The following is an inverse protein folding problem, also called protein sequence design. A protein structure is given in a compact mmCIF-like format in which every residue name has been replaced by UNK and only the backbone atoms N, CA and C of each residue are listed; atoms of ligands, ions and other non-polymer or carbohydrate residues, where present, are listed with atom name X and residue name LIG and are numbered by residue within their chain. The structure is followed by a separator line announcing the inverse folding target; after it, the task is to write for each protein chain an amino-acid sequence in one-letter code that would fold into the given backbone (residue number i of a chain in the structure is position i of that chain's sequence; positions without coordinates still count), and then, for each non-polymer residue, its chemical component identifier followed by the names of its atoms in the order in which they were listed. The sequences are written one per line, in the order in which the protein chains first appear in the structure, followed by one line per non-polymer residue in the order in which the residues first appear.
data_IF_446283630533
#
_entry.id   IF_446283630533
#
_cell.length_a   1.000
_cell.length_b   1.000
_cell.length_c   1.000
_cell.angle_alpha   90.00
_cell.angle_beta   90.00
_cell.angle_gamma   90.00
#
_symmetry.space_group_name_H-M   'P 1'
#
loop_
_entity.id
_entity.type
_entity.pdbx_description
1 polymer ?
#
# COMPACT_ATOMS: atom_id res chain seq x y z
N UNK A 1 32.55 -6.99 15.10
CA UNK A 1 31.25 -7.38 14.31
C UNK A 1 30.04 -6.98 15.35
N UNK A 2 29.91 -7.03 16.67
CA UNK A 2 29.12 -6.38 17.61
C UNK A 2 28.84 -5.11 17.76
N UNK A 3 29.36 -4.27 17.77
CA UNK A 3 29.22 -2.49 17.49
C UNK A 3 28.25 -2.19 16.39
N UNK A 4 28.52 -3.25 15.10
CA UNK A 4 27.90 -3.03 13.89
C UNK A 4 26.22 -3.54 13.92
N UNK A 5 26.26 -4.65 14.66
CA UNK A 5 25.12 -4.86 14.98
C UNK A 5 24.14 -4.35 15.92
N UNK A 6 24.49 -3.45 16.83
CA UNK A 6 24.59 -2.47 18.06
C UNK A 6 23.71 -1.34 17.09
N UNK A 7 24.35 -0.88 16.60
CA UNK A 7 24.23 0.55 15.31
C UNK A 7 23.06 0.18 14.71
N UNK A 8 22.90 -0.68 14.16
CA UNK A 8 22.02 -1.09 13.19
C UNK A 8 20.53 -1.57 14.50
N UNK A 9 20.37 -2.03 14.80
CA UNK A 9 19.50 -2.37 15.96
C UNK A 9 18.70 -0.76 16.47
N UNK A 10 20.01 -0.30 17.45
CA UNK A 10 19.71 0.89 17.51
C UNK A 10 18.82 2.32 16.04
N UNK A 11 19.50 1.98 14.97
CA UNK A 11 18.91 2.93 13.93
C UNK A 11 17.94 2.33 13.93
N UNK A 12 17.38 1.39 14.08
CA UNK A 12 16.05 0.61 13.17
C UNK A 12 14.81 1.05 14.49
N UNK A 13 15.05 0.80 15.96
CA UNK A 13 14.45 1.46 17.16
C UNK A 13 14.20 3.12 16.69
N UNK A 14 15.23 3.98 16.53
CA UNK A 14 15.36 5.42 16.21
C UNK A 14 13.98 5.33 15.21
N UNK A 15 14.06 4.50 14.03
CA UNK A 15 13.01 4.58 12.78
C UNK A 15 11.62 4.79 13.50
N UNK A 16 11.81 3.82 14.37
CA UNK A 16 10.32 2.78 14.44
C UNK A 16 9.66 4.05 15.80
N UNK A 17 9.96 4.77 16.35
CA UNK A 17 10.13 5.71 17.22
C UNK A 17 9.75 7.07 16.41
N UNK A 18 10.76 7.43 15.35
CA UNK A 18 9.78 8.25 14.87
C UNK A 18 8.72 8.09 14.25
N UNK A 19 8.48 6.90 13.51
CA UNK A 19 7.15 6.99 12.52
C UNK A 19 6.21 6.40 13.72
N UNK A 20 6.15 6.25 15.06
CA UNK A 20 5.03 6.00 15.92
C UNK A 20 4.61 7.76 16.50
N UNK A 21 5.56 8.70 16.55
CA UNK A 21 5.61 10.10 16.87
C UNK A 21 5.05 11.25 16.01
N UNK A 22 5.43 10.80 14.51
CA UNK A 22 4.54 11.12 13.38
C UNK A 22 2.95 10.91 12.98
N UNK A 23 2.70 9.15 13.25
CA UNK A 23 1.33 9.00 13.69
C UNK A 23 0.93 9.54 14.75
N UNK A 24 1.36 9.60 16.09
CA UNK A 24 0.50 10.38 17.05
C UNK A 24 0.23 12.00 16.97
N UNK A 25 1.36 12.61 16.21
CA UNK A 25 1.41 14.17 15.35
C UNK A 25 -0.12 13.92 14.54
N UNK A 26 -0.07 12.92 13.51
CA UNK A 26 -0.68 12.83 12.46
C UNK A 26 -2.45 12.71 12.92
N UNK A 27 -2.62 11.97 13.96
CA UNK A 27 -3.78 11.10 14.28
C UNK A 27 -4.96 12.76 14.33
N UNK A 28 -4.80 13.48 15.10
CA UNK A 28 -6.02 14.46 15.26
C UNK A 28 -6.53 15.31 14.13
N UNK A 29 -5.79 15.60 12.75
CA UNK A 29 -5.85 16.07 11.66
C UNK A 29 -6.68 14.96 10.77
N UNK A 30 -5.99 13.92 11.21
CA UNK A 30 -6.84 12.54 10.11
C UNK A 30 -8.13 12.79 10.36
N UNK A 31 -8.52 12.42 12.06
CA UNK A 31 -9.48 12.61 12.58
C UNK A 31 -10.51 13.62 11.80
N UNK A 32 -9.76 14.60 12.24
CA UNK A 32 -10.93 15.80 11.33
C UNK A 32 -11.22 15.68 10.55
N UNK A 33 -10.56 15.03 9.28
CA UNK A 33 -10.59 15.07 7.91
C UNK A 33 -11.40 14.05 7.61
N UNK A 34 -11.36 12.72 8.49
CA UNK A 34 -12.59 11.75 8.85
C UNK A 34 -13.99 11.87 8.90
N UNK A 35 -13.88 13.12 9.64
CA UNK A 35 -15.26 13.22 10.28
C UNK A 35 -16.23 13.98 9.09
N UNK A 36 -17.43 13.03 8.89
CA UNK A 36 -18.48 12.93 7.96
C UNK A 36 -18.23 12.46 6.59
N UNK A 37 -17.08 11.71 6.57
CA UNK A 37 -16.96 10.50 5.39
C UNK A 37 -17.19 9.27 5.80
N UNK A 38 -18.59 9.24 4.65
CA UNK A 38 -19.06 7.73 4.87
C UNK A 38 -18.40 6.63 4.65
N UNK A 39 -18.76 6.00 5.51
CA UNK A 39 -17.86 4.24 5.04
C UNK A 39 -18.16 4.25 4.17
N UNK A 40 -19.34 3.84 2.88
CA UNK A 40 -19.31 3.22 1.92
C UNK A 40 -18.87 4.10 0.86
N UNK A 41 -17.95 5.65 0.80
CA UNK A 41 -17.44 6.23 0.36
C UNK A 41 -16.54 5.51 -0.36
N UNK A 42 -15.93 6.00 -1.84
CA UNK A 42 -14.56 5.63 -2.27
C UNK A 42 -13.58 5.95 -1.60
N UNK A 43 -13.40 7.22 -1.14
CA UNK A 43 -12.17 7.28 -0.33
C UNK A 43 -11.80 6.51 0.86
N UNK A 44 -13.13 6.36 1.38
CA UNK A 44 -13.31 5.43 2.92
C UNK A 44 -12.73 3.84 2.49
N UNK A 45 -13.45 3.49 1.27
CA UNK A 45 -12.82 2.15 0.76
C UNK A 45 -11.38 2.17 0.10
N UNK A 46 -10.96 3.07 -0.39
CA UNK A 46 -9.46 3.22 -0.10
C UNK A 46 -8.50 3.57 0.21
N UNK A 47 -8.76 4.08 1.20
CA UNK A 47 -8.37 4.47 2.58
C UNK A 47 -7.58 2.98 3.48
N UNK A 48 -8.95 2.07 3.68
CA UNK A 48 -9.05 0.47 3.62
C UNK A 48 -7.90 0.18 3.12
N UNK A 49 -8.13 0.12 1.85
CA UNK A 49 -7.35 -0.58 0.93
C UNK A 49 -5.68 -0.22 0.98
N UNK A 50 -4.96 1.06 1.37
CA UNK A 50 -4.00 1.45 1.98
C UNK A 50 -3.56 0.41 2.79
N UNK A 51 -4.25 0.20 4.03
CA UNK A 51 -4.05 -0.70 5.36
C UNK A 51 -3.53 -1.71 5.42
N UNK A 52 -4.67 -2.58 4.35
CA UNK A 52 -4.45 -3.86 3.81
C UNK A 52 -3.13 -4.00 2.93
N UNK A 53 -3.13 -2.95 2.24
CA UNK A 53 -1.60 -3.10 1.49
C UNK A 53 -0.45 -2.85 2.68
N UNK A 54 -0.44 -2.06 3.26
CA UNK A 54 0.60 -2.42 4.49
C UNK A 54 1.12 -3.24 5.11
N UNK A 55 -0.09 -4.19 5.79
CA UNK A 55 -0.02 -5.51 6.09
C UNK A 55 0.65 -6.28 5.34
N UNK A 56 -0.17 -6.43 4.09
CA UNK A 56 0.42 -7.39 2.72
C UNK A 56 1.99 -7.35 2.54
N UNK A 57 2.38 -5.57 2.46
CA UNK A 57 3.67 -5.43 2.55
C UNK A 57 4.60 -5.91 3.50
N UNK A 58 4.51 -5.73 4.68
CA UNK A 58 5.20 -6.63 6.13
C UNK A 58 4.81 -7.83 6.22
N UNK A 59 3.95 -8.70 5.46
CA UNK A 59 3.92 -9.95 5.46
C UNK A 59 4.96 -10.31 3.97
N UNK A 60 4.69 -9.85 2.88
CA UNK A 60 6.04 -10.31 2.29
C UNK A 60 7.62 -10.03 2.93
N UNK A 61 7.95 -9.14 3.19
CA UNK A 61 9.03 -9.16 3.78
C UNK A 61 9.81 -9.69 4.94
N UNK A 62 8.31 -10.56 5.61
CA UNK A 62 8.56 -11.78 6.60
C UNK A 62 9.04 -12.55 6.01
N UNK A 63 8.41 -12.82 4.55
CA UNK A 63 8.72 -13.68 3.65
C UNK A 63 9.54 -13.96 2.24
N UNK A 64 10.86 -13.13 3.04
CA UNK A 64 11.18 -12.89 1.67
C UNK A 64 12.57 -14.21 1.72
N UNK A 65 12.72 -14.78 0.45
CA UNK A 65 13.74 -15.47 0.38
C UNK A 65 13.05 -17.08 0.65
N UNK A 66 11.64 -17.67 1.30
CA UNK A 66 11.25 -18.31 1.88
C UNK A 66 10.40 -19.21 0.44
N UNK A 67 10.06 -18.17 -0.78
CA UNK A 67 9.43 -19.25 -1.54
C UNK A 67 7.92 -19.49 -1.58
N UNK A 68 7.59 -18.98 -0.69
CA UNK A 68 6.18 -19.12 -0.45
C UNK A 68 5.50 -18.32 -1.07
N UNK A 69 3.90 -18.81 -2.03
CA UNK A 69 3.28 -18.25 -2.70
C UNK A 69 2.06 -17.12 -2.34
N UNK A 70 2.42 -16.06 -2.92
CA UNK A 70 1.59 -14.94 -2.40
C UNK A 70 0.20 -14.79 -3.20
N UNK A 71 -0.52 -14.10 -2.58
CA UNK A 71 -1.68 -13.79 -3.23
C UNK A 71 -1.60 -12.82 -4.66
N UNK A 72 -2.13 -13.15 -5.82
CA UNK A 72 -2.27 -12.50 -6.82
C UNK A 72 -3.03 -11.33 -6.64
N UNK A 73 -2.54 -10.29 -7.58
CA UNK A 73 -3.43 -8.65 -7.34
C UNK A 73 -5.05 -9.32 -7.76
N UNK A 74 -5.57 -9.88 -8.41
CA UNK A 74 -6.85 -10.14 -8.65
C UNK A 74 -7.38 -11.30 -7.26
N UNK A 75 -6.81 -11.84 -6.65
CA UNK A 75 -6.90 -11.97 -5.45
C UNK A 75 -6.48 -11.32 -4.09
N UNK A 76 -6.55 -10.31 -3.77
CA UNK A 76 -6.23 -9.32 -2.55
C UNK A 76 -8.02 -8.60 -2.73
N UNK A 77 -7.94 -7.83 -1.85
CA UNK A 77 -9.57 -7.41 -1.24
C UNK A 77 -9.28 -6.01 -2.43
N UNK A 78 -8.18 -5.11 -3.23
CA UNK A 78 -8.83 -4.22 -3.53
C UNK A 78 -9.05 -4.37 -5.11
N UNK A 79 -8.32 -5.80 -5.22
CA UNK A 79 -8.22 -6.51 -7.13
C UNK A 79 -9.85 -7.09 -7.37
N UNK A 80 -10.44 -7.55 -6.27
CA UNK A 80 -11.47 -8.05 -6.25
C UNK A 80 -12.85 -6.80 -5.99
N UNK A 81 -12.59 -5.94 -5.60
CA UNK A 81 -13.54 -4.63 -5.66
C UNK A 81 -13.10 -3.97 -7.13
N UNK A 82 -12.13 -3.93 -7.36
CA UNK A 82 -11.89 -2.93 -8.54
C UNK A 82 -12.11 -3.78 -9.68
N UNK A 83 -12.49 -4.94 -10.26
CA UNK A 83 -13.21 -5.59 -10.79
C UNK A 83 -14.49 -5.82 -10.67
N UNK A 84 -15.64 -5.93 -9.64
CA UNK A 84 -16.67 -5.63 -9.40
C UNK A 84 -17.40 -4.27 -9.74
N UNK A 85 -16.45 -3.20 -9.69
CA UNK A 85 -16.75 -2.23 -9.93
C UNK A 85 -16.22 -1.26 -10.79
N UNK A 86 -15.25 -2.30 -12.34
CA UNK A 86 -15.62 -1.90 -13.34
C UNK A 86 -16.62 -1.40 -13.80
N UNK A 87 -18.03 -1.63 -14.18
CA UNK A 87 -18.52 -1.71 -14.93
C UNK A 87 -19.33 -0.54 -14.50
N UNK A 88 -19.42 0.50 -13.18
CA UNK A 88 -19.57 1.56 -12.63
C UNK A 88 -18.74 2.49 -13.01
N UNK A 89 -16.80 2.19 -12.92
CA UNK A 89 -15.84 3.56 -12.98
C UNK A 89 -14.96 2.73 -14.32
N UNK A 90 -15.00 2.00 -14.65
CA UNK A 90 -13.65 1.43 -15.49
C UNK A 90 -13.55 2.55 -17.08
N UNK A 91 -14.54 3.28 -17.16
CA UNK A 91 -14.56 4.03 -18.29
C UNK A 91 -13.95 5.47 -17.88
N UNK A 92 -13.11 5.04 -17.19
CA UNK A 92 -12.16 6.66 -16.12
C UNK A 92 -10.91 6.30 -16.29
N UNK A 93 -10.40 7.40 -17.31
CA UNK A 93 -9.00 6.97 -17.44
C UNK A 93 -8.04 6.79 -15.95
N UNK A 94 -8.38 7.58 -15.01
CA UNK A 94 -8.00 7.27 -13.68
C UNK A 94 -7.96 5.97 -13.03
N UNK A 95 -9.31 5.14 -13.47
CA UNK A 95 -9.78 3.87 -12.73
C UNK A 95 -8.71 2.81 -13.73
N UNK A 96 -8.34 2.70 -14.89
CA UNK A 96 -7.75 2.16 -15.40
C UNK A 96 -6.31 2.14 -15.31
N UNK A 97 -5.84 3.53 -15.17
CA UNK A 97 -4.14 3.50 -14.55
C UNK A 97 -4.01 2.78 -13.17
N UNK A 98 -4.93 2.69 -12.52
CA UNK A 98 -4.83 1.58 -11.13
C UNK A 98 -3.72 0.17 -11.09
N UNK A 99 -4.45 -0.53 -12.53
CA UNK A 99 -4.18 -1.64 -12.51
C UNK A 99 -3.03 -2.52 -12.67
N UNK A 100 -1.84 -1.57 -13.73
CA UNK A 100 -0.50 -1.84 -13.72
C UNK A 100 -0.01 -1.70 -12.79
N UNK A 101 0.14 -0.53 -12.03
CA UNK A 101 0.86 -0.38 -10.40
C UNK A 101 0.54 -1.77 -9.81
N UNK A 102 -0.87 -1.62 -9.89
CA UNK A 102 -1.33 -2.97 -8.65
C UNK A 102 -0.89 -4.10 -8.87
N UNK A 103 -0.70 -4.92 -9.97
CA UNK A 103 -0.26 -6.07 -11.04
C UNK A 103 1.75 -5.79 -10.67
N UNK A 104 2.19 -4.56 -10.77
CA UNK A 104 3.84 -4.92 -10.66
C UNK A 104 3.53 -4.68 -8.89
N UNK A 105 3.45 -4.63 -8.22
CA UNK A 105 2.88 -4.29 -6.28
C UNK A 105 3.25 -5.92 -5.74
N UNK A 106 2.32 -6.56 -6.71
CA UNK A 106 2.26 -8.17 -6.18
C UNK A 106 3.16 -9.00 -7.22
N UNK A 107 3.76 -8.48 -8.03
CA UNK A 107 4.35 -9.30 -9.09
C UNK A 107 5.96 -9.72 -8.53
N UNK A 108 6.38 -8.31 -7.57
CA UNK A 108 7.53 -8.14 -7.49
C UNK A 108 7.70 -8.27 -6.16
N UNK A 109 6.86 -8.42 -5.22
CA UNK A 109 6.32 -9.12 -3.72
C UNK A 109 6.44 -10.73 -4.07
N UNK A 110 6.06 -11.16 -5.10
CA UNK A 110 6.41 -12.59 -5.77
C UNK A 110 8.16 -12.90 -5.32
N UNK A 111 8.42 -11.96 -6.19
CA UNK A 111 9.94 -12.08 -6.61
C UNK A 111 10.86 -11.48 -4.99
N UNK A 112 10.29 -10.86 -4.36
CA UNK A 112 10.93 -10.60 -3.13
C UNK A 112 10.66 -12.15 -2.16
N UNK A 113 10.02 -12.64 -2.21
CA UNK A 113 9.54 -13.85 -1.33
C UNK A 113 10.42 -14.90 -2.08
N UNK A 114 10.30 -14.92 -3.78
CA UNK A 114 11.26 -16.24 -4.53
C UNK A 114 12.84 -16.20 -4.09
N UNK A 115 13.25 -15.03 -3.96
CA UNK A 115 14.63 -14.49 -4.58
C UNK A 115 14.90 -13.75 -3.02
N UNK A 116 14.69 -13.30 -2.51
CA UNK A 116 14.83 -12.21 -1.38
C UNK A 116 16.03 -11.31 -1.85
N UNK A 117 15.86 -10.41 -2.47
CA UNK A 117 17.21 -9.81 -3.23
C UNK A 117 16.34 -8.01 -2.72
N UNK A 118 17.17 -7.48 -2.55
CA UNK A 118 16.63 -5.75 -2.04
C UNK A 118 15.84 -5.05 -2.77
N UNK A 119 16.57 -5.11 -4.48
CA UNK A 119 15.84 -4.42 -5.60
C UNK A 119 14.61 -4.96 -5.74
N UNK A 120 14.03 -6.26 -5.09
CA UNK A 120 12.60 -6.40 -5.40
C UNK A 120 11.73 -5.46 -4.17
N UNK A 121 12.30 -5.26 -3.02
CA UNK A 121 11.62 -4.54 -1.88
C UNK A 121 11.59 -2.90 -2.14
N UNK A 122 12.42 -2.26 -3.22
CA UNK A 122 12.89 -0.87 -3.93
C UNK A 122 11.80 -1.12 -5.05
N UNK A 123 11.51 -2.37 -5.99
CA UNK A 123 10.64 -2.10 -6.85
C UNK A 123 9.19 -2.22 -5.91
N UNK A 124 8.84 -3.02 -4.91
CA UNK A 124 7.35 -2.74 -4.65
C UNK A 124 6.93 -1.59 -4.07
N UNK A 125 8.06 -0.62 -3.68
CA UNK A 125 8.09 0.89 -2.27
C UNK A 125 7.86 1.76 -3.86
N UNK A 126 8.36 1.49 -4.63
CA UNK A 126 7.98 2.43 -6.50
C UNK A 126 6.35 2.13 -7.05
N UNK A 127 6.18 0.80 -7.15
CA UNK A 127 4.71 0.52 -7.85
C UNK A 127 4.05 0.82 -6.83
N UNK A 128 4.42 0.34 -5.45
CA UNK A 128 3.15 1.25 -4.03
C UNK A 128 3.07 2.57 -4.30
N UNK A 129 3.88 3.42 -4.59
CA UNK A 129 3.74 4.86 -4.86
C UNK A 129 2.94 5.13 -6.22
N UNK A 130 3.19 4.66 -7.04
CA UNK A 130 3.10 5.00 -8.20
C UNK A 130 1.04 4.38 -8.55
N UNK A 131 0.82 3.49 -7.65
CA UNK A 131 -0.68 2.92 -7.53
C UNK A 131 -1.07 3.87 -6.08
N UNK A 132 -0.42 4.86 -5.24
CA UNK A 132 -0.92 5.43 -4.41
C UNK A 132 -1.21 6.90 -5.31
N UNK A 133 -0.73 7.58 -6.23
CA UNK A 133 -0.55 8.62 -7.03
C UNK A 133 -2.03 8.27 -7.82
N UNK A 134 -2.53 7.04 -8.31
CA UNK A 134 -3.32 6.81 -8.74
C UNK A 134 -4.65 6.85 -7.93
N UNK A 135 -4.71 6.38 -6.69
CA UNK A 135 -5.61 6.76 -5.75
C UNK A 135 -6.00 8.10 -5.99
N UNK A 136 -5.15 9.16 -5.46
CA UNK A 136 -5.27 10.25 -5.34
C UNK A 136 -5.80 10.99 -7.40
N UNK A 137 -5.57 10.42 -8.06
CA UNK A 137 -5.51 10.72 -9.26
C UNK A 137 -7.61 10.41 -9.66
N UNK A 138 -7.88 9.14 -8.74
CA UNK A 138 -9.53 8.98 -9.18
C UNK A 138 -10.14 9.30 -8.23
N UNK A 139 -10.11 9.53 -6.67
CA UNK A 139 -10.32 10.53 -5.91
C UNK A 139 -10.92 12.09 -6.59
N UNK A 140 -10.03 12.75 -7.17
CA UNK A 140 -10.12 14.15 -8.19
C UNK A 140 -11.10 13.90 -8.98
N UNK A 141 -10.90 12.54 -10.22
CA UNK A 141 -11.53 12.37 -10.93
C UNK A 141 -13.19 11.95 -10.57
N UNK A 142 -13.71 12.00 -9.46
CA UNK A 142 -14.88 11.17 -9.24
C UNK A 142 -15.36 12.75 -8.33
N UNK A 143 -14.69 13.90 -8.00
CA UNK A 143 -14.68 15.09 -7.65
C UNK A 143 -15.31 14.75 -6.37
N UNK A 144 -14.87 13.90 -5.04
CA UNK A 144 -15.78 13.61 -4.08
C UNK A 144 -14.37 14.95 -3.16
N UNK A 145 -14.93 16.01 -2.82
CA UNK A 145 -14.84 16.41 -1.82
C UNK A 145 -14.97 16.13 -0.12
N UNK A 146 -13.71 16.47 -0.21
CA UNK A 146 -13.87 15.71 2.00
C UNK A 146 -14.78 16.97 2.36
#
# INVERSE_FOLDING_TARGET
MSQRLAAMTAFGQACSTNAMRVREAVQPVFDGLMQGVSEDSVVHILGGRLIDHARYINSVVGKAGTRDRMADHTECAFGRWYAAESGRWGHLPAWRAMDEPHRRVHETAQALVDHGKAEQAEAISQASLELLRCFVQLKEALKINL
#
